data_IF_124440266353
#
_entry.id   IF_124440266353
#
_cell.length_a   1.000
_cell.length_b   1.000
_cell.length_c   1.000
_cell.angle_alpha   90.00
_cell.angle_beta   90.00
_cell.angle_gamma   90.00
#
_symmetry.space_group_name_H-M   'P 1'
#
loop_
_entity.id
_entity.type
_entity.pdbx_description
1 polymer ?
#
# COMPACT_ATOMS: atom_id res chain seq x y z
N UNK A 1 -12.43 -20.13 15.59
CA UNK A 1 -11.15 -18.96 14.93
C UNK A 1 -9.65 -20.24 14.16
N UNK A 2 -8.89 -20.45 15.35
CA UNK A 2 -7.44 -20.86 14.69
C UNK A 2 -7.81 -22.13 14.16
N UNK A 3 -8.94 -23.57 14.58
CA UNK A 3 -8.73 -24.07 14.20
C UNK A 3 -9.40 -24.16 12.98
N UNK A 4 -10.60 -23.32 12.53
CA UNK A 4 -10.68 -23.00 11.57
C UNK A 4 -9.74 -22.42 10.42
N UNK A 5 -9.59 -21.47 10.35
CA UNK A 5 -8.39 -20.92 9.50
C UNK A 5 -7.56 -22.50 9.42
N UNK A 6 -6.74 -22.88 10.17
CA UNK A 6 -5.68 -24.22 10.00
C UNK A 6 -6.69 -25.02 8.92
N UNK A 7 -7.76 -25.34 9.47
CA UNK A 7 -8.43 -26.98 8.46
C UNK A 7 -8.46 -25.97 7.29
N UNK A 8 -9.00 -24.72 6.77
CA UNK A 8 -9.32 -24.22 5.57
C UNK A 8 -7.97 -23.93 4.89
N UNK A 9 -7.05 -23.48 5.45
CA UNK A 9 -5.84 -23.85 5.10
C UNK A 9 -5.62 -24.68 4.27
N UNK A 10 -5.66 -26.01 5.09
CA UNK A 10 -5.15 -26.93 4.32
C UNK A 10 -6.52 -27.65 2.74
N UNK A 11 -7.25 -27.34 3.28
CA UNK A 11 -8.63 -27.68 2.39
C UNK A 11 -8.47 -26.16 1.10
N UNK A 12 -7.91 -25.33 1.38
CA UNK A 12 -7.66 -24.31 0.10
C UNK A 12 -6.44 -24.54 -0.64
N UNK A 13 -6.08 -25.09 0.03
CA UNK A 13 -4.52 -25.55 -0.89
C UNK A 13 -5.35 -26.63 -1.89
N UNK A 14 -5.60 -27.74 -1.75
CA UNK A 14 -6.59 -28.38 -2.37
C UNK A 14 -7.73 -28.47 -3.37
N UNK A 15 -8.38 -27.20 -2.93
CA UNK A 15 -9.05 -26.72 -4.17
C UNK A 15 -8.61 -25.59 -4.87
N UNK A 16 -7.54 -24.96 -4.17
CA UNK A 16 -6.48 -23.98 -5.79
C UNK A 16 -5.72 -25.75 -6.74
N UNK A 17 -5.31 -26.71 -5.93
CA UNK A 17 -5.01 -27.69 -6.88
C UNK A 17 -5.84 -27.94 -7.90
N UNK A 18 -7.04 -28.85 -7.79
CA UNK A 18 -8.49 -28.96 -8.21
C UNK A 18 -8.71 -27.27 -9.27
N UNK A 19 -8.97 -26.55 -8.89
CA UNK A 19 -9.48 -25.28 -9.69
C UNK A 19 -8.10 -24.86 -10.71
N UNK A 20 -7.00 -25.19 -10.64
CA UNK A 20 -5.64 -25.60 -11.41
C UNK A 20 -5.72 -26.79 -12.55
N UNK A 21 -6.38 -27.70 -12.16
CA UNK A 21 -6.20 -28.81 -13.08
C UNK A 21 -7.50 -29.10 -14.25
N UNK A 22 -8.50 -28.08 -13.67
CA UNK A 22 -10.13 -28.06 -14.12
C UNK A 22 -10.51 -27.12 -15.51
N UNK A 23 -10.24 -27.09 -16.60
CA UNK A 23 -10.91 -26.30 -17.51
C UNK A 23 -11.89 -25.59 -17.29
N UNK A 24 -12.30 -24.47 -17.97
CA UNK A 24 -13.29 -23.38 -18.01
C UNK A 24 -14.70 -23.97 -18.17
N UNK A 25 -15.02 -24.46 -17.43
CA UNK A 25 -16.75 -25.00 -17.49
C UNK A 25 -17.70 -25.15 -16.18
N UNK A 26 -19.04 -25.04 -16.49
CA UNK A 26 -19.91 -24.90 -15.67
C UNK A 26 -19.64 -25.77 -14.41
N UNK A 27 -19.51 -27.16 -14.59
CA UNK A 27 -19.05 -27.88 -13.91
C UNK A 27 -17.68 -27.39 -12.96
N UNK A 28 -16.85 -26.68 -13.51
CA UNK A 28 -15.75 -26.62 -12.72
C UNK A 28 -16.44 -25.32 -11.58
N UNK A 29 -17.08 -24.36 -12.30
CA UNK A 29 -18.21 -23.11 -11.34
C UNK A 29 -18.62 -23.70 -10.46
N UNK A 30 -19.19 -24.79 -10.49
CA UNK A 30 -20.18 -25.08 -9.45
C UNK A 30 -19.09 -25.70 -8.48
N UNK A 31 -17.85 -26.45 -8.77
CA UNK A 31 -17.31 -27.31 -7.85
C UNK A 31 -16.47 -26.36 -7.30
N UNK A 32 -15.83 -25.10 -7.82
CA UNK A 32 -15.69 -23.56 -7.03
C UNK A 32 -15.87 -23.57 -6.11
N UNK A 33 -17.52 -23.26 -6.61
CA UNK A 33 -18.16 -22.82 -5.55
C UNK A 33 -18.31 -23.38 -4.20
N UNK A 34 -18.59 -24.50 -4.36
CA UNK A 34 -18.94 -25.52 -3.44
C UNK A 34 -17.38 -25.23 -2.16
N UNK A 35 -16.54 -25.45 -3.25
CA UNK A 35 -15.29 -25.49 -2.02
C UNK A 35 -14.95 -23.98 -1.87
N UNK A 36 -15.25 -23.03 -2.36
CA UNK A 36 -15.44 -21.81 -1.86
C UNK A 36 -16.22 -21.75 -0.57
N UNK A 37 -17.68 -21.88 -0.49
CA UNK A 37 -18.62 -22.20 0.53
C UNK A 37 -18.01 -23.33 1.58
N UNK A 38 -17.29 -24.29 1.57
CA UNK A 38 -16.46 -24.86 2.87
C UNK A 38 -14.65 -24.11 3.43
N UNK A 39 -14.68 -23.19 2.73
CA UNK A 39 -13.88 -22.19 2.89
C UNK A 39 -14.13 -20.81 3.75
N UNK A 40 -15.79 -20.99 3.66
CA UNK A 40 -16.66 -19.79 4.29
C UNK A 40 -16.87 -18.56 3.17
N UNK A 41 -16.62 -18.99 2.36
CA UNK A 41 -17.34 -17.24 1.04
C UNK A 41 -18.56 -18.00 0.55
N UNK A 42 -19.64 -17.70 1.29
CA UNK A 42 -20.83 -17.83 0.51
C UNK A 42 -21.04 -16.52 -0.52
N UNK A 43 -21.60 -16.81 -1.99
CA UNK A 43 -21.92 -16.14 -2.71
C UNK A 43 -23.83 -15.82 -2.77
N UNK A 44 -24.31 -15.26 -2.38
CA UNK A 44 -25.09 -15.21 -3.18
C UNK A 44 -25.46 -14.21 -3.79
N UNK A 45 -26.27 -14.19 -4.97
CA UNK A 45 -26.83 -13.67 -6.33
C UNK A 45 -28.60 -13.11 -6.27
N UNK A 46 -28.72 -11.12 -6.67
CA UNK A 46 -30.02 -10.48 -6.55
C UNK A 46 -30.09 -10.77 -8.11
N UNK A 47 -31.31 -10.79 -8.73
CA UNK A 47 -31.36 -10.55 -10.26
C UNK A 47 -30.53 -11.10 -11.11
N UNK A 48 -30.29 -12.62 -11.17
CA UNK A 48 -29.57 -13.48 -12.16
C UNK A 48 -30.21 -12.88 -13.43
N UNK A 49 -31.65 -12.81 -13.51
CA UNK A 49 -32.30 -12.48 -14.97
C UNK A 49 -31.26 -11.36 -15.87
N UNK A 50 -31.04 -10.36 -14.89
CA UNK A 50 -30.73 -8.91 -15.70
C UNK A 50 -29.12 -9.52 -15.88
N UNK A 51 -28.67 -10.03 -15.59
CA UNK A 51 -27.08 -10.36 -16.32
C UNK A 51 -27.50 -11.12 -18.06
N UNK A 52 -27.32 -9.57 -19.04
CA UNK A 52 -27.04 -10.10 -20.11
C UNK A 52 -26.75 -10.65 -21.06
N UNK A 53 -27.19 -11.81 -21.86
CA UNK A 53 -26.77 -11.98 -22.98
C UNK A 53 -25.81 -11.73 -23.70
N UNK A 54 -26.02 -10.35 -23.64
CA UNK A 54 -25.04 -9.35 -24.17
C UNK A 54 -24.03 -8.56 -24.24
N UNK A 55 -24.17 -8.67 -22.85
CA UNK A 55 -22.93 -7.74 -21.69
C UNK A 55 -21.67 -8.18 -22.24
N UNK A 56 -20.79 -7.27 -22.53
CA UNK A 56 -19.34 -7.43 -23.01
C UNK A 56 -18.49 -6.32 -21.51
N UNK A 57 -18.55 -5.63 -20.97
CA UNK A 57 -18.35 -5.29 -19.87
C UNK A 57 -19.23 -5.20 -18.68
N UNK A 58 -18.78 -5.51 -17.31
CA UNK A 58 -18.76 -5.17 -16.27
C UNK A 58 -18.44 -4.08 -15.63
N UNK A 59 -18.89 -3.62 -14.85
CA UNK A 59 -18.54 -2.48 -14.05
C UNK A 59 -18.94 -2.82 -12.52
N UNK A 60 -18.12 -3.09 -11.79
CA UNK A 60 -18.45 -3.37 -10.26
C UNK A 60 -17.39 -2.36 -9.37
N UNK A 61 -18.01 -2.16 -8.90
CA UNK A 61 -17.24 -1.39 -7.07
C UNK A 61 -16.19 -2.57 -6.90
N UNK A 62 -15.30 -2.41 -5.98
CA UNK A 62 -14.23 -2.80 -5.80
C UNK A 62 -14.49 -2.96 -3.58
N UNK A 63 -14.48 -4.15 -3.08
CA UNK A 63 -14.58 -4.30 -1.53
C UNK A 63 -13.78 -4.81 -0.81
N UNK A 64 -13.42 -5.74 -1.92
CA UNK A 64 -12.25 -7.06 -1.50
C UNK A 64 -10.92 -7.65 -2.59
N UNK A 65 -9.95 -7.82 -2.44
CA UNK A 65 -9.02 -8.45 -3.12
C UNK A 65 -9.74 -9.90 -3.77
N UNK A 66 -10.53 -10.16 -3.48
CA UNK A 66 -11.41 -11.60 -3.92
C UNK A 66 -12.60 -11.40 -4.96
N UNK A 67 -12.36 -9.76 -5.18
CA UNK A 67 -13.85 -9.71 -5.91
C UNK A 67 -14.17 -10.35 -7.28
N UNK A 68 -13.08 -10.39 -8.05
CA UNK A 68 -13.00 -11.23 -9.72
C UNK A 68 -13.16 -12.33 -9.48
N UNK A 69 -12.40 -12.89 -7.84
CA UNK A 69 -12.66 -14.49 -8.35
C UNK A 69 -14.24 -14.61 -7.98
N UNK A 70 -14.74 -14.03 -6.81
CA UNK A 70 -16.58 -14.08 -6.64
C UNK A 70 -17.12 -13.83 -8.11
N UNK A 71 -17.17 -12.85 -8.80
CA UNK A 71 -17.48 -13.16 -9.84
C UNK A 71 -17.41 -13.53 -10.97
N UNK A 72 -16.83 -13.99 -11.13
CA UNK A 72 -15.74 -15.48 -11.94
C UNK A 72 -16.73 -17.23 -11.88
N UNK A 73 -16.95 -17.20 -10.04
CA UNK A 73 -17.84 -17.83 -9.90
C UNK A 73 -19.11 -18.14 -10.60
N UNK A 74 -19.93 -16.73 -10.67
CA UNK A 74 -21.09 -16.77 -11.04
C UNK A 74 -21.13 -16.75 -12.77
N UNK A 75 -20.26 -15.84 -13.61
CA UNK A 75 -20.15 -15.95 -15.26
C UNK A 75 -18.74 -15.97 -14.67
N UNK A 76 -18.90 -16.50 -16.76
CA UNK A 76 -17.28 -16.27 -17.47
C UNK A 76 -17.14 -14.86 -17.87
N UNK A 77 -15.97 -14.66 -17.01
CA UNK A 77 -15.47 -12.69 -17.20
C UNK A 77 -13.86 -13.18 -17.04
N UNK A 78 -13.04 -11.72 -17.61
CA UNK A 78 -11.83 -11.55 -17.69
C UNK A 78 -11.76 -10.59 -17.21
N UNK A 79 -10.79 -10.03 -15.86
CA UNK A 79 -10.34 -8.93 -15.43
C UNK A 79 -8.79 -8.92 -15.71
N UNK A 80 -8.73 -7.71 -16.22
CA UNK A 80 -7.09 -7.62 -16.46
C UNK A 80 -6.55 -7.34 -15.23
N UNK A 81 -5.04 -7.60 -15.16
CA UNK A 81 -4.42 -7.08 -14.23
C UNK A 81 -3.65 -5.91 -14.43
N UNK A 82 -4.15 -4.84 -13.28
CA UNK A 82 -3.56 -3.45 -13.45
C UNK A 82 -2.49 -3.52 -12.64
N UNK A 83 -2.18 -4.03 -11.72
CA UNK A 83 -1.22 -3.87 -11.07
C UNK A 83 0.06 -5.20 -11.03
N UNK A 84 0.90 -4.95 -10.96
CA UNK A 84 2.45 -5.39 -11.80
C UNK A 84 2.82 -6.70 -10.34
N UNK A 85 2.27 -7.48 -10.53
CA UNK A 85 2.38 -8.98 -10.13
C UNK A 85 2.24 -9.77 -11.41
N UNK A 86 3.54 -9.99 -12.18
CA UNK A 86 3.76 -10.96 -13.41
C UNK A 86 3.52 -12.16 -12.50
N UNK A 87 3.18 -13.03 -13.53
CA UNK A 87 3.38 -14.27 -13.64
C UNK A 87 2.42 -14.99 -12.78
N UNK A 88 2.79 -15.92 -11.76
CA UNK A 88 2.20 -16.77 -11.55
C UNK A 88 0.75 -16.23 -10.56
N UNK A 89 1.37 -15.45 -9.45
CA UNK A 89 0.20 -14.45 -8.45
C UNK A 89 -0.79 -13.94 -9.90
N UNK A 90 -0.71 -13.68 -10.76
CA UNK A 90 -1.59 -13.29 -11.95
C UNK A 90 -2.61 -14.48 -12.14
N UNK A 91 -1.77 -15.80 -12.37
CA UNK A 91 -2.54 -16.54 -12.68
C UNK A 91 -3.56 -17.09 -11.90
N UNK A 92 -2.85 -17.73 -11.01
CA UNK A 92 -3.65 -18.37 -10.09
C UNK A 92 -4.66 -17.67 -9.67
N UNK A 93 -4.69 -16.36 -9.84
CA UNK A 93 -6.09 -15.57 -8.81
C UNK A 93 -6.78 -15.65 -10.26
N UNK A 94 -6.97 -16.24 -11.43
CA UNK A 94 -7.42 -16.11 -12.82
C UNK A 94 -7.44 -14.23 -13.41
N UNK A 95 -6.90 -13.86 -13.04
CA UNK A 95 -6.53 -12.36 -13.81
C UNK A 95 -5.77 -12.95 -15.43
N UNK A 96 -6.15 -11.68 -16.30
CA UNK A 96 -5.61 -11.49 -17.28
C UNK A 96 -4.53 -11.23 -17.53
N UNK A 97 -3.17 -11.65 -18.02
CA UNK A 97 -2.10 -10.80 -18.35
C UNK A 97 -2.30 -10.32 -19.80
N UNK A 98 -2.50 -9.20 -19.78
CA UNK A 98 -2.65 -8.13 -21.06
C UNK A 98 -0.90 -8.23 -20.81
N UNK A 99 -0.08 -8.30 -21.39
CA UNK A 99 1.72 -8.27 -21.72
C UNK A 99 1.84 -7.04 -22.26
N UNK A 100 1.44 -5.94 -22.02
CA UNK A 100 1.19 -4.15 -21.92
C UNK A 100 1.74 -4.22 -20.84
N UNK A 101 3.39 -3.35 -21.35
CA UNK A 101 4.44 -3.05 -19.84
C UNK A 101 3.87 -1.15 -20.44
N UNK A 102 3.38 -1.29 -20.94
CA UNK A 102 2.94 0.66 -22.11
C UNK A 102 2.03 1.16 -21.13
N UNK A 103 1.58 2.30 -21.67
CA UNK A 103 0.89 3.23 -21.26
C UNK A 103 -0.71 2.78 -21.00
N UNK A 104 -1.48 3.56 -20.22
CA UNK A 104 -2.99 3.19 -19.53
C UNK A 104 -3.78 3.38 -21.22
N UNK A 105 -3.14 3.90 -22.07
CA UNK A 105 -3.66 4.07 -23.93
C UNK A 105 -3.73 2.89 -24.38
N UNK A 106 -2.58 1.90 -24.42
CA UNK A 106 -2.23 1.16 -24.95
C UNK A 106 -2.93 -0.23 -24.42
N UNK A 107 -3.19 -0.04 -22.98
CA UNK A 107 -4.17 -1.03 -22.66
C UNK A 107 -5.50 -1.00 -23.16
N UNK A 108 -6.61 0.18 -22.76
CA UNK A 108 -7.52 0.55 -23.48
C UNK A 108 -7.35 0.11 -24.86
N UNK A 109 -6.42 -0.01 -25.83
CA UNK A 109 -6.47 0.10 -27.07
C UNK A 109 -6.75 -1.27 -27.38
N UNK A 110 -5.78 -2.56 -26.35
CA UNK A 110 -5.70 -3.52 -26.48
C UNK A 110 -7.05 -4.12 -26.13
N UNK A 111 -7.46 -3.63 -25.05
CA UNK A 111 -9.08 -4.13 -24.50
C UNK A 111 -10.52 -3.42 -25.35
N UNK A 112 -10.18 -2.81 -25.89
CA UNK A 112 -11.16 -2.27 -27.11
C UNK A 112 -11.08 -3.45 -27.96
N UNK A 113 -10.04 -3.94 -28.60
CA UNK A 113 -9.29 -5.33 -29.25
C UNK A 113 -10.59 -6.30 -29.11
N UNK A 114 -9.67 -6.39 -28.29
CA UNK A 114 -10.36 -7.52 -27.25
C UNK A 114 -11.81 -7.71 -27.03
N UNK A 115 -12.32 -6.79 -26.97
CA UNK A 115 -13.68 -6.69 -26.37
C UNK A 115 -14.73 -6.67 -27.62
N UNK A 116 -13.86 -6.23 -29.10
CA UNK A 116 -14.48 -6.33 -30.47
C UNK A 116 -14.67 -7.70 -31.26
N UNK A 117 -13.52 -8.61 -30.38
CA UNK A 117 -13.78 -10.18 -30.88
C UNK A 117 -14.73 -11.22 -30.28
N UNK A 118 -15.72 -11.32 -31.35
CA UNK A 118 -16.43 -12.66 -30.97
C UNK A 118 -16.17 -13.33 -30.76
N UNK A 119 -17.13 -14.24 -29.35
CA UNK A 119 -16.47 -15.18 -28.73
C UNK A 119 -15.66 -15.01 -27.38
N UNK A 120 -15.11 -13.54 -27.18
CA UNK A 120 -14.17 -13.18 -25.71
C UNK A 120 -15.46 -13.22 -24.61
N UNK A 121 -15.25 -13.62 -23.75
CA UNK A 121 -15.81 -13.76 -22.86
C UNK A 121 -16.04 -12.23 -21.97
N UNK A 122 -16.95 -11.50 -21.46
CA UNK A 122 -16.74 -10.18 -20.86
C UNK A 122 -16.04 -9.69 -20.30
N UNK A 123 -15.70 -8.72 -20.06
CA UNK A 123 -14.03 -7.77 -19.27
C UNK A 123 -15.05 -7.29 -18.07
N UNK A 124 -14.40 -7.92 -16.68
CA UNK A 124 -14.34 -7.22 -15.49
C UNK A 124 -14.08 -6.42 -15.18
N UNK A 125 -14.48 -4.85 -14.76
CA UNK A 125 -13.31 -3.85 -14.65
C UNK A 125 -13.54 -3.08 -12.91
N UNK A 126 -12.92 -2.63 -12.37
CA UNK A 126 -13.06 -2.14 -11.12
C UNK A 126 -12.76 -0.72 -10.94
N UNK A 127 -13.46 0.06 -12.00
CA UNK A 127 -13.09 1.85 -11.72
C UNK A 127 -12.63 2.68 -10.41
N UNK A 128 -13.00 2.08 -9.44
CA UNK A 128 -12.63 2.54 -8.14
C UNK A 128 -10.85 2.45 -7.94
N UNK A 129 -10.09 1.26 -8.44
CA UNK A 129 -8.62 0.90 -8.36
C UNK A 129 -8.52 0.51 -7.36
N UNK A 130 -9.28 0.80 -5.97
CA UNK A 130 -8.48 0.58 -4.63
C UNK A 130 -9.64 -0.21 -4.11
N UNK A 131 -9.55 -0.75 -3.56
CA UNK A 131 -10.88 -1.83 -2.73
C UNK A 131 -11.06 -1.31 -1.40
N UNK A 132 -12.66 -0.79 -0.94
CA UNK A 132 -13.07 0.09 -0.08
C UNK A 132 -13.70 -0.95 0.63
N UNK A 133 -14.14 -0.59 2.40
CA UNK A 133 -14.96 -0.90 3.43
C UNK A 133 -16.46 -1.33 2.52
N UNK A 134 -16.84 -0.69 1.37
CA UNK A 134 -18.03 -0.61 1.05
C UNK A 134 -19.18 0.30 2.16
N UNK A 135 -18.85 0.61 3.21
CA UNK A 135 -19.40 1.40 4.49
C UNK A 135 -20.25 2.82 3.89
N UNK A 136 -19.32 3.86 3.52
CA UNK A 136 -19.24 5.27 4.02
C UNK A 136 -19.78 5.92 2.94
N UNK A 137 -18.59 5.49 1.59
CA UNK A 137 -18.56 6.06 0.43
C UNK A 137 -17.98 5.45 -0.42
N UNK A 138 -18.46 5.58 -2.47
CA UNK A 138 -17.86 5.04 -3.38
C UNK A 138 -16.93 6.09 -3.68
N UNK A 139 -14.87 4.97 -3.89
CA UNK A 139 -14.57 6.65 -4.69
C UNK A 139 -14.45 6.50 -5.72
N UNK A 140 -14.62 7.95 -6.10
CA UNK A 140 -14.59 7.94 -7.77
C UNK A 140 -13.97 7.33 -8.52
N UNK A 141 -14.77 6.80 -10.20
CA UNK A 141 -14.37 6.35 -10.98
C UNK A 141 -13.57 6.69 -11.79
N UNK A 142 -12.65 6.48 -12.08
CA UNK A 142 -11.23 6.77 -13.26
C UNK A 142 -12.33 6.28 -14.96
N UNK A 143 -11.91 7.01 -15.57
CA UNK A 143 -12.82 7.75 -17.01
C UNK A 143 -12.13 6.08 -18.19
N UNK A 144 -11.12 5.70 -17.79
CA UNK A 144 -10.58 4.82 -18.67
C UNK A 144 -11.57 3.32 -19.15
N UNK A 145 -12.31 2.82 -17.93
CA UNK A 145 -13.05 1.65 -18.25
C UNK A 145 -14.13 2.06 -19.05
N UNK A 146 -14.17 3.50 -19.00
CA UNK A 146 -15.80 3.56 -20.03
C UNK A 146 -15.14 4.18 -21.28
N UNK A 147 -14.21 4.28 -21.87
CA UNK A 147 -13.46 4.59 -22.88
C UNK A 147 -13.59 3.02 -23.98
N UNK A 148 -13.66 1.99 -23.43
CA UNK A 148 -13.34 0.85 -24.07
C UNK A 148 -14.75 0.14 -24.67
N UNK A 149 -16.22 0.55 -24.41
CA UNK A 149 -17.96 0.43 -25.18
C UNK A 149 -18.72 1.29 -24.86
N UNK A 150 -19.42 1.54 -25.20
CA UNK A 150 -20.45 2.50 -25.69
C UNK A 150 -21.91 1.99 -24.25
N UNK A 151 -21.65 0.96 -23.83
CA UNK A 151 -22.39 -0.06 -23.13
C UNK A 151 -21.64 -0.88 -21.71
N UNK A 152 -22.35 -0.11 -20.74
CA UNK A 152 -21.81 -1.23 -19.70
C UNK A 152 -22.90 -1.92 -18.58
N UNK A 153 -22.80 -2.80 -18.11
CA UNK A 153 -23.36 -3.46 -16.58
C UNK A 153 -22.80 -3.20 -15.82
N UNK A 154 -23.57 -2.27 -14.72
CA UNK A 154 -23.10 -2.13 -13.40
C UNK A 154 -23.17 -3.38 -12.68
N UNK A 155 -22.49 -3.98 -11.74
CA UNK A 155 -22.59 -4.89 -10.71
C UNK A 155 -21.86 -4.49 -9.45
N UNK A 156 -23.20 -4.68 -8.57
CA UNK A 156 -23.12 -4.07 -7.16
C UNK A 156 -22.20 -5.49 -6.07
N UNK A 157 -21.97 -5.05 -5.65
CA UNK A 157 -21.05 -6.33 -4.39
C UNK A 157 -21.03 -5.58 -3.27
N UNK A 158 -21.77 -6.20 -2.58
CA UNK A 158 -21.66 -5.93 -0.58
C UNK A 158 -21.07 -7.52 -0.03
N UNK A 159 -19.96 -6.84 0.84
CA UNK A 159 -19.61 -7.79 1.79
C UNK A 159 -19.40 -7.85 3.22
N UNK A 160 -20.55 -9.11 3.65
CA UNK A 160 -20.60 -9.35 5.65
C UNK A 160 -19.29 -10.03 5.76
N UNK A 161 -19.03 -9.50 6.64
CA UNK A 161 -18.38 -10.62 7.96
C UNK A 161 -18.55 -10.52 9.24
N UNK A 162 -18.65 -11.21 9.81
CA UNK A 162 -18.56 -10.93 11.42
C UNK A 162 -17.89 -10.69 11.77
N UNK A 163 -17.24 -10.09 13.25
CA UNK A 163 -16.53 -10.09 14.04
C UNK A 163 -15.13 -9.22 13.71
N UNK A 164 -14.69 -9.23 12.34
CA UNK A 164 -13.51 -8.48 11.82
C UNK A 164 -14.14 -7.05 10.69
N UNK A 165 -13.67 -5.98 10.32
CA UNK A 165 -14.06 -5.34 9.90
C UNK A 165 -13.62 -5.55 8.31
N UNK A 166 -14.42 -5.47 7.23
CA UNK A 166 -14.61 -5.43 6.24
C UNK A 166 -13.74 -4.95 5.07
N UNK A 167 -12.43 -5.41 4.28
CA UNK A 167 -11.55 -5.11 4.19
C UNK A 167 -10.39 -3.97 5.06
N UNK A 168 -9.53 -4.26 5.60
CA UNK A 168 -8.91 -3.53 6.48
C UNK A 168 -8.11 -2.83 5.53
N UNK A 169 -7.55 -1.87 5.64
CA UNK A 169 -6.92 -0.65 4.76
C UNK A 169 -5.37 -1.27 4.97
N UNK A 170 -5.02 -0.81 4.03
CA UNK A 170 -3.43 -1.42 4.09
C UNK A 170 -3.36 -3.38 3.90
N UNK A 171 -4.53 -3.89 4.05
CA UNK A 171 -4.21 -5.37 4.13
C UNK A 171 -3.83 -5.64 2.75
N UNK A 172 -2.97 -6.60 2.44
CA UNK A 172 -2.15 -7.70 1.61
C UNK A 172 -3.18 -8.68 1.27
N UNK A 173 -3.23 -9.02 0.29
CA UNK A 173 -4.70 -10.40 -0.12
C UNK A 173 -4.34 -11.33 0.70
N UNK A 174 -3.19 -11.73 1.00
CA UNK A 174 -2.98 -12.67 1.90
C UNK A 174 -3.52 -12.56 3.30
N UNK A 175 -3.48 -11.09 3.59
CA UNK A 175 -4.12 -11.10 5.30
C UNK A 175 -5.48 -10.95 5.25
N UNK A 176 -5.85 -10.67 3.73
CA UNK A 176 -7.44 -10.58 4.01
C UNK A 176 -7.83 -12.17 3.57
N UNK A 177 -7.25 -13.17 2.82
CA UNK A 177 -7.33 -14.66 2.84
C UNK A 177 -7.22 -15.56 4.28
N UNK A 178 -6.24 -15.01 5.04
CA UNK A 178 -6.25 -15.61 6.43
C UNK A 178 -7.70 -14.82 7.05
N UNK A 179 -7.60 -13.86 7.28
CA UNK A 179 -9.25 -12.74 7.92
C UNK A 179 -9.92 -14.01 7.18
N UNK A 180 -10.58 -14.33 6.26
CA UNK A 180 -11.58 -15.10 5.66
C UNK A 180 -11.47 -16.51 5.63
N UNK A 181 -10.31 -17.13 6.16
CA UNK A 181 -10.14 -18.50 6.50
C UNK A 181 -10.33 -18.89 8.37
N UNK A 182 -10.15 -17.29 8.99
CA UNK A 182 -10.51 -17.44 10.47
C UNK A 182 -11.95 -17.24 10.96
N UNK A 183 -12.47 -16.46 10.20
CA UNK A 183 -14.16 -15.92 10.78
C UNK A 183 -14.92 -16.91 9.99
N UNK A 184 -16.26 -17.45 10.84
CA UNK A 184 -16.85 -18.50 9.84
C UNK A 184 -17.39 -18.21 9.13
N UNK A 185 -18.08 -17.28 8.27
CA UNK A 185 -18.50 -17.10 6.93
C UNK A 185 -18.26 -15.37 6.45
N UNK A 186 -18.22 -15.36 5.20
CA UNK A 186 -17.90 -14.30 4.56
C UNK A 186 -18.65 -14.28 3.53
N UNK A 187 -19.74 -13.37 3.78
CA UNK A 187 -21.19 -13.63 2.83
C UNK A 187 -20.78 -12.48 1.35
N UNK A 188 -20.98 -13.00 0.34
CA UNK A 188 -20.78 -11.97 -0.82
C UNK A 188 -22.45 -11.69 -1.40
N UNK A 189 -22.76 -10.88 -1.42
CA UNK A 189 -23.82 -10.23 -2.13
C UNK A 189 -23.77 -9.66 -3.52
N UNK A 190 -24.13 -10.47 -4.84
CA UNK A 190 -24.00 -9.94 -6.02
C UNK A 190 -25.40 -9.71 -6.38
N UNK A 191 -25.15 -8.21 -7.04
CA UNK A 191 -26.47 -7.73 -7.40
C UNK A 191 -26.05 -6.76 -9.04
N UNK A 192 -26.71 -7.93 -10.04
CA UNK A 192 -26.57 -7.18 -11.06
C UNK A 192 -27.67 -5.83 -11.51
N UNK A 193 -26.92 -5.09 -12.04
CA UNK A 193 -27.93 -4.34 -12.41
C UNK A 193 -28.47 -4.43 -14.17
N UNK A 194 -29.61 -3.32 -14.65
CA UNK A 194 -29.66 -3.17 -16.19
C UNK A 194 -28.12 -2.54 -16.63
N UNK A 195 -28.00 -2.67 -18.05
CA UNK A 195 -26.88 -2.03 -18.57
C UNK A 195 -27.20 -0.64 -18.98
N UNK A 196 -26.61 0.21 -19.04
CA UNK A 196 -26.00 1.33 -19.51
C UNK A 196 -25.37 1.73 -20.38
N UNK A 197 -26.48 1.79 -21.22
CA UNK A 197 -25.95 3.07 -22.88
C UNK A 197 -25.50 4.28 -22.16
N UNK A 198 -24.24 4.88 -23.26
CA UNK A 198 -23.70 6.18 -22.84
C UNK A 198 -24.93 6.73 -23.75
N UNK A 199 -24.78 7.86 -23.50
CA UNK A 199 -25.71 8.98 -24.26
C UNK A 199 -24.87 9.64 -25.14
N UNK A 200 -25.05 9.82 -26.75
CA UNK A 200 -24.95 10.70 -27.81
C UNK A 200 -23.72 11.69 -27.51
N UNK A 201 -23.91 12.30 -25.96
CA UNK A 201 -22.84 13.77 -26.14
C UNK A 201 -21.92 13.63 -24.96
N UNK A 202 -22.34 12.58 -24.35
CA UNK A 202 -21.92 12.20 -23.11
C UNK A 202 -19.82 11.42 -22.88
N UNK A 203 -19.61 12.54 -22.70
CA UNK A 203 -18.04 12.11 -22.34
C UNK A 203 -17.80 11.21 -21.14
N UNK A 204 -16.22 10.28 -21.46
CA UNK A 204 -16.11 9.22 -20.59
C UNK A 204 -16.06 9.56 -19.38
N UNK A 205 -15.96 10.50 -18.57
CA UNK A 205 -15.75 11.35 -16.94
C UNK A 205 -17.34 11.18 -16.61
N UNK A 206 -18.46 11.92 -17.53
CA UNK A 206 -19.39 11.83 -17.60
C UNK A 206 -20.23 11.02 -17.38
N UNK A 207 -20.07 9.94 -18.30
CA UNK A 207 -20.85 8.43 -18.31
C UNK A 207 -20.05 7.63 -16.97
N UNK A 208 -18.42 7.76 -16.78
CA UNK A 208 -18.12 7.57 -15.51
C UNK A 208 -18.76 7.52 -14.17
N UNK A 209 -19.00 9.06 -14.14
CA UNK A 209 -19.74 9.64 -13.23
C UNK A 209 -21.19 9.27 -12.68
N UNK A 210 -21.95 9.26 -13.76
CA UNK A 210 -23.47 8.88 -14.05
C UNK A 210 -23.48 7.10 -13.08
N UNK A 211 -22.99 6.25 -13.71
CA UNK A 211 -22.78 5.03 -13.24
C UNK A 211 -21.96 5.03 -11.75
N UNK A 212 -20.92 5.49 -11.65
CA UNK A 212 -21.27 5.78 -10.19
C UNK A 212 -21.81 6.07 -9.07
N UNK A 213 -22.60 7.20 -10.00
CA UNK A 213 -23.95 7.89 -8.82
C UNK A 213 -25.28 6.56 -8.35
N UNK A 214 -25.56 5.63 -9.73
CA UNK A 214 -26.04 4.68 -10.14
C UNK A 214 -25.74 3.41 -8.62
N UNK A 215 -24.49 3.14 -8.87
CA UNK A 215 -24.26 1.81 -8.31
C UNK A 215 -24.42 2.70 -6.73
N UNK A 216 -23.93 3.81 -6.38
CA UNK A 216 -23.57 4.25 -5.00
C UNK A 216 -24.96 4.64 -4.59
N UNK A 217 -26.35 4.56 -5.53
CA UNK A 217 -27.69 4.58 -4.87
C UNK A 217 -28.32 3.62 -4.82
N UNK A 218 -27.67 2.39 -5.57
CA UNK A 218 -27.89 0.87 -5.54
C UNK A 218 -27.29 0.57 -4.16
N UNK A 219 -26.12 0.39 -3.48
CA UNK A 219 -25.23 0.50 -2.68
C UNK A 219 -25.66 0.97 -0.91
N UNK A 220 -26.20 2.30 -1.64
CA UNK A 220 -27.27 2.94 -0.31
C UNK A 220 -25.97 3.53 0.45
N UNK A 221 -24.86 4.53 -0.44
CA UNK A 221 -23.47 4.53 0.19
C UNK A 221 -23.32 6.33 -0.74
N UNK A 222 -22.58 7.06 -0.14
CA UNK A 222 -22.67 8.42 -1.01
C UNK A 222 -21.27 8.18 -2.72
N UNK A 223 -21.77 8.77 -3.40
CA UNK A 223 -20.78 9.11 -4.48
C UNK A 223 -19.40 9.44 -3.84
N UNK A 224 -18.22 9.41 -3.69
CA UNK A 224 -17.26 10.69 -3.33
C UNK A 224 -16.31 11.23 -4.30
N UNK A 225 -15.81 12.31 -4.28
CA UNK A 225 -15.12 12.69 -5.77
C UNK A 225 -13.20 12.57 -5.11
N UNK A 226 -12.93 11.60 -4.39
CA UNK A 226 -12.33 10.90 -3.37
C UNK A 226 -11.56 10.21 -4.37
N UNK A 227 -10.04 10.17 -5.11
CA UNK A 227 -9.57 9.07 -5.48
C UNK A 227 -8.74 8.20 -5.10
N UNK A 228 -8.35 7.00 -5.79
CA UNK A 228 -8.20 6.12 -5.46
C UNK A 228 -6.25 6.35 -5.04
N UNK A 229 -5.46 7.39 -5.92
CA UNK A 229 -4.52 7.82 -5.40
C UNK A 229 -4.49 8.87 -3.84
N UNK A 230 -5.49 10.00 -4.30
CA UNK A 230 -5.85 10.74 -2.57
C UNK A 230 -5.95 9.71 -1.64
N UNK A 231 -6.58 8.66 -1.25
CA UNK A 231 -6.83 7.86 -0.85
C UNK A 231 -4.75 6.94 -0.50
N UNK A 232 -4.80 6.45 -1.06
CA UNK A 232 -2.95 6.19 -1.32
C UNK A 232 -1.86 6.98 -0.36
N UNK A 233 -2.22 8.36 -1.02
CA UNK A 233 -1.44 9.61 -0.04
C UNK A 233 -2.07 9.44 0.90
N UNK A 234 -3.06 9.93 1.57
CA UNK A 234 -3.58 9.84 2.88
C UNK A 234 -3.11 8.58 3.21
N UNK A 235 -2.72 7.13 3.33
CA UNK A 235 -2.50 5.91 3.60
C UNK A 235 -1.04 6.32 4.10
N UNK A 236 -0.32 6.53 2.75
CA UNK A 236 1.79 7.30 3.43
C UNK A 236 1.58 8.41 4.21
N UNK A 237 0.54 9.72 4.34
CA UNK A 237 0.65 10.41 5.35
C UNK A 237 0.53 9.79 7.00
N UNK A 238 -0.42 9.22 7.03
CA UNK A 238 -0.72 7.91 8.48
C UNK A 238 0.38 7.38 8.75
N UNK A 239 0.95 6.82 7.87
CA UNK A 239 1.73 5.84 8.05
C UNK A 239 3.62 6.51 8.97
N UNK A 240 3.93 7.83 7.91
CA UNK A 240 4.89 9.08 8.54
C UNK A 240 4.71 9.25 9.75
N UNK A 241 2.66 9.89 10.40
CA UNK A 241 2.45 10.54 11.53
C UNK A 241 2.25 9.31 12.66
N UNK A 242 1.92 7.80 12.27
CA UNK A 242 2.40 7.00 13.20
C UNK A 242 3.94 6.80 13.63
N UNK A 243 4.98 6.76 12.33
CA UNK A 243 6.18 6.90 13.18
C UNK A 243 6.77 8.28 14.03
N UNK A 244 6.12 9.43 14.11
CA UNK A 244 6.23 10.46 14.45
C UNK A 244 5.91 10.88 15.95
N UNK A 245 4.91 10.03 16.27
CA UNK A 245 4.73 9.32 17.28
C UNK A 245 5.85 9.43 18.67
N UNK A 246 6.45 10.14 19.67
CA UNK A 246 7.27 10.28 20.41
C UNK A 246 6.78 9.10 21.34
N UNK A 247 8.19 8.03 21.66
CA UNK A 247 7.83 7.02 22.63
C UNK A 247 7.72 7.99 24.01
N UNK A 248 6.97 7.94 24.74
CA UNK A 248 6.43 8.44 25.86
C UNK A 248 7.50 7.32 27.25
N UNK A 249 8.56 8.35 27.45
CA UNK A 249 9.07 6.96 28.59
C UNK A 249 8.21 6.97 29.79
N UNK A 250 7.37 6.10 30.19
CA UNK A 250 6.46 5.92 31.26
C UNK A 250 4.92 5.64 31.05
N UNK A 251 4.82 4.03 30.73
CA UNK A 251 3.35 3.50 30.64
C UNK A 251 3.61 2.23 29.69
N UNK A 252 3.78 1.13 30.42
CA UNK A 252 3.43 0.07 30.23
C UNK A 252 2.30 -0.54 29.32
N UNK A 253 2.42 -0.97 28.33
CA UNK A 253 1.22 -1.52 27.92
C UNK A 253 -0.06 -0.89 27.62
N UNK A 254 0.06 -0.02 26.50
CA UNK A 254 -0.87 0.38 25.73
C UNK A 254 -1.22 0.37 23.98
N UNK A 255 0.13 0.85 23.45
CA UNK A 255 -0.22 0.96 22.06
C UNK A 255 -0.48 -0.39 21.09
N UNK A 256 -0.86 -1.19 21.80
CA UNK A 256 -0.60 -3.01 20.87
C UNK A 256 -2.38 -2.90 21.07
N UNK A 257 -3.42 -2.11 22.14
CA UNK A 257 -4.63 -2.67 22.20
C UNK A 257 -5.73 -1.91 20.99
N UNK A 258 -5.00 -1.34 20.33
CA UNK A 258 -5.60 -0.80 19.15
C UNK A 258 -6.21 -1.59 18.05
N UNK A 259 -5.56 -2.21 17.99
CA UNK A 259 -5.57 -3.43 16.60
C UNK A 259 -6.34 -4.33 17.16
N UNK A 260 -6.93 -5.01 18.57
CA UNK A 260 -6.85 -6.24 19.17
C UNK A 260 -8.39 -5.87 19.63
N UNK A 261 -8.81 -4.89 19.99
CA UNK A 261 -9.68 -4.47 20.77
C UNK A 261 -10.99 -4.48 20.02
N UNK A 262 -10.76 -4.26 18.81
CA UNK A 262 -12.39 -3.95 17.62
C UNK A 262 -12.52 -5.57 17.49
N UNK A 263 -12.51 -6.72 17.59
CA UNK A 263 -12.94 -7.89 17.76
C UNK A 263 -13.68 -8.50 18.62
N UNK A 264 -14.13 -8.21 19.91
CA UNK A 264 -14.94 -8.67 21.26
C UNK A 264 -15.80 -7.55 21.26
N UNK A 265 -16.87 -7.71 20.47
CA UNK A 265 -17.99 -6.66 21.00
C UNK A 265 -18.46 -7.60 22.29
N UNK A 266 -18.49 -6.77 23.47
CA UNK A 266 -19.51 -7.19 24.80
C UNK A 266 -20.42 -5.86 24.59
N UNK A 267 -21.49 -6.68 24.76
CA UNK A 267 -23.01 -6.35 24.98
C UNK A 267 -22.66 -4.92 25.78
N UNK A 268 -23.62 -4.08 25.64
CA UNK A 268 -23.83 -3.01 26.16
C UNK A 268 -24.87 -2.36 25.61
N UNK A 269 -26.52 -2.70 26.10
CA UNK A 269 -27.31 -1.13 25.99
C UNK A 269 -27.01 0.06 26.57
N UNK A 270 -27.37 1.51 25.35
CA UNK A 270 -27.44 2.90 25.83
C UNK A 270 -28.74 3.03 25.39
N UNK A 271 -29.45 3.13 26.89
CA UNK A 271 -30.61 3.79 27.15
C UNK A 271 -30.18 5.50 28.06
N UNK A 272 -30.77 6.45 27.44
CA UNK A 272 -30.59 7.92 28.41
C UNK A 272 -30.36 7.52 29.75
N UNK A 273 -30.09 8.27 30.33
CA UNK A 273 -30.48 9.51 31.23
C UNK A 273 -29.23 10.25 32.27
N UNK A 274 -28.88 11.25 32.05
CA UNK A 274 -28.74 12.58 32.69
C UNK A 274 -28.12 12.36 33.84
N UNK A 275 -26.82 13.35 34.47
CA UNK A 275 -26.43 14.00 35.47
C UNK A 275 -27.11 14.36 36.69
N UNK A 276 -27.08 14.14 37.96
CA UNK A 276 -26.17 15.68 38.47
C UNK A 276 -25.28 14.87 39.54
N UNK A 277 -23.95 16.21 40.29
CA UNK A 277 -22.94 16.04 40.81
C UNK A 277 -22.87 16.12 42.12
N UNK A 278 -22.04 16.50 42.80
CA UNK A 278 -21.23 15.71 44.23
C UNK A 278 -21.43 15.59 45.44
N UNK A 279 -20.76 15.02 46.49
CA UNK A 279 -20.75 15.09 47.68
C UNK A 279 -19.21 14.17 48.00
N UNK A 280 -18.02 14.42 48.37
CA UNK A 280 -17.61 15.17 49.81
C UNK A 280 -16.93 13.92 50.63
N UNK A 281 -15.44 14.01 50.73
CA UNK A 281 -14.63 14.06 52.09
C UNK A 281 -14.64 12.42 53.02
N UNK A 282 -13.45 11.70 52.59
CA UNK A 282 -12.53 11.40 53.48
C UNK A 282 -12.28 10.06 54.42
N UNK A 283 -11.33 9.65 55.16
CA UNK A 283 -10.15 9.25 54.51
C UNK A 283 -9.89 8.05 55.65
N UNK A 284 -8.68 7.44 55.17
CA UNK A 284 -8.11 6.56 56.25
C UNK A 284 -7.95 4.74 55.80
N UNK A 285 -6.65 4.22 55.33
CA UNK A 285 -6.00 3.29 56.32
C UNK A 285 -4.87 2.66 55.55
N UNK A 286 -3.61 2.64 56.15
CA UNK A 286 -2.19 2.11 55.95
C UNK A 286 -2.59 0.62 55.77
N UNK A 287 -1.93 -0.12 54.66
CA UNK A 287 -1.29 -1.39 54.96
C UNK A 287 0.25 -1.31 53.80
N UNK A 288 1.24 -1.22 54.57
CA UNK A 288 2.52 -1.39 53.91
C UNK A 288 2.92 -2.65 54.32
N UNK A 289 3.55 -3.06 53.34
CA UNK A 289 4.08 -4.71 52.86
C UNK A 289 4.89 -4.78 52.06
N UNK A 290 6.52 -5.51 51.76
CA UNK A 290 7.44 -4.54 52.00
C UNK A 290 8.36 -5.10 50.89
N UNK A 291 9.19 -4.07 50.06
CA UNK A 291 10.37 -4.28 49.26
C UNK A 291 11.35 -5.29 49.20
N UNK A 292 11.36 -5.63 47.87
CA UNK A 292 12.33 -7.07 47.61
C UNK A 292 13.25 -6.53 47.04
N UNK A 293 14.74 -6.84 47.87
CA UNK A 293 15.81 -6.01 47.06
C UNK A 293 16.25 -6.59 45.86
N UNK A 294 17.20 -5.84 44.90
CA UNK A 294 17.55 -6.48 43.22
C UNK A 294 18.30 -7.77 43.80
N UNK A 295 18.75 -8.81 43.47
CA UNK A 295 19.41 -9.58 43.69
C UNK A 295 20.86 -9.51 42.31
N UNK A 296 21.84 -8.82 42.73
CA UNK A 296 23.06 -9.17 41.65
C UNK A 296 23.57 -10.75 41.45
N UNK A 297 23.85 -10.92 40.04
CA UNK A 297 24.82 -11.87 39.92
C UNK A 297 26.01 -11.38 39.50
N UNK A 298 27.47 -12.53 39.23
CA UNK A 298 28.71 -12.14 39.69
C UNK A 298 29.35 -11.62 38.24
N UNK A 299 30.53 -10.60 38.47
CA UNK A 299 30.85 -10.15 37.21
C UNK A 299 31.83 -11.54 36.73
N UNK A 300 31.40 -12.25 35.62
CA UNK A 300 32.55 -12.75 35.20
C UNK A 300 33.05 -12.28 33.46
N UNK A 301 34.30 -12.35 32.82
CA UNK A 301 34.67 -11.19 32.07
C UNK A 301 33.90 -11.43 30.96
N UNK A 302 33.11 -10.36 30.22
CA UNK A 302 32.42 -10.22 28.89
C UNK A 302 32.93 -8.85 28.34
N UNK A 303 33.81 -8.95 27.43
CA UNK A 303 34.42 -8.19 26.77
C UNK A 303 35.43 -8.47 25.71
N UNK A 304 35.40 -9.17 24.82
CA UNK A 304 35.74 -9.73 23.28
C UNK A 304 35.19 -9.26 22.39
N UNK A 305 33.65 -10.24 21.98
CA UNK A 305 32.88 -10.36 21.02
C UNK A 305 32.13 -8.93 20.57
N UNK A 306 31.41 -8.39 21.96
CA UNK A 306 30.71 -7.20 21.73
C UNK A 306 31.66 -5.88 21.13
N UNK A 307 33.25 -5.83 21.52
CA UNK A 307 33.84 -4.80 21.24
C UNK A 307 34.10 -4.89 19.80
N UNK A 308 34.18 -5.84 19.16
CA UNK A 308 34.82 -6.48 17.74
C UNK A 308 33.59 -5.93 16.74
N UNK A 309 32.38 -6.21 17.49
CA UNK A 309 30.99 -5.95 16.43
C UNK A 309 30.58 -4.09 16.36
N UNK A 310 31.43 -3.54 18.00
CA UNK A 310 31.24 -1.98 17.73
C UNK A 310 32.30 -1.20 17.59
N UNK A 311 33.50 -2.04 17.18
CA UNK A 311 34.47 -1.28 16.13
C UNK A 311 34.42 -1.06 14.84
N UNK A 312 34.20 -2.78 14.57
CA UNK A 312 33.34 -2.83 12.74
C UNK A 312 32.18 -1.43 12.92
N UNK A 313 31.09 -1.11 13.69
CA UNK A 313 29.81 -0.19 13.31
C UNK A 313 30.67 0.86 13.32
N UNK A 314 31.71 0.92 14.64
CA UNK A 314 31.95 2.36 14.20
C UNK A 314 33.17 3.00 13.58
N UNK A 315 33.36 2.17 12.82
CA UNK A 315 34.00 2.02 11.27
C UNK A 315 33.35 2.65 10.27
N UNK A 316 31.99 1.78 10.12
CA UNK A 316 31.25 2.51 9.13
C UNK A 316 31.03 3.34 9.43
N UNK A 317 30.07 4.24 10.13
CA UNK A 317 30.26 5.02 10.75
C UNK A 317 30.77 6.35 10.12
N UNK A 318 32.18 6.21 10.99
CA UNK A 318 33.35 6.67 10.56
C UNK A 318 33.69 7.26 8.70
N UNK A 319 33.63 5.71 7.76
CA UNK A 319 33.24 6.02 6.81
C UNK A 319 32.27 7.23 6.17
N UNK A 320 30.84 7.47 6.64
CA UNK A 320 30.05 8.43 6.14
C UNK A 320 30.23 9.25 6.89
N UNK A 321 30.99 9.60 8.24
CA UNK A 321 30.97 11.07 9.04
C UNK A 321 32.58 11.25 9.65
N UNK A 322 33.32 11.64 8.44
CA UNK A 322 34.58 11.31 8.83
C UNK A 322 35.24 12.18 9.55
N UNK A 323 34.44 13.54 10.07
CA UNK A 323 34.98 14.80 11.07
C UNK A 323 34.79 14.09 12.18
N UNK A 324 34.00 13.49 12.69
CA UNK A 324 33.55 12.80 13.81
C UNK A 324 34.76 12.05 14.42
N UNK A 325 35.37 12.30 15.74
CA UNK A 325 36.15 11.01 16.70
C UNK A 325 35.38 9.92 16.75
N UNK A 326 36.16 8.73 16.70
CA UNK A 326 36.07 7.17 16.53
C UNK A 326 35.47 7.09 18.05
N UNK A 327 36.55 7.70 18.94
CA UNK A 327 35.68 7.55 20.46
C UNK A 327 34.49 7.82 20.72
N UNK A 328 33.63 9.19 20.22
CA UNK A 328 32.80 9.35 20.12
C UNK A 328 31.19 8.48 19.21
N UNK A 329 31.64 7.96 18.21
CA UNK A 329 31.09 7.26 17.54
C UNK A 329 30.97 6.03 18.57
N UNK A 330 31.81 5.41 19.09
CA UNK A 330 31.89 4.26 19.49
C UNK A 330 31.48 4.32 21.16
N UNK A 331 31.25 5.86 21.94
CA UNK A 331 30.34 5.65 23.51
C UNK A 331 29.10 5.81 22.34
N UNK A 332 28.68 6.19 21.89
CA UNK A 332 27.53 6.46 21.29
C UNK A 332 26.97 5.11 21.16
N UNK A 333 27.56 4.32 19.72
CA UNK A 333 26.94 2.54 19.50
C UNK A 333 27.14 2.06 21.05
N UNK A 334 27.99 2.17 21.89
CA UNK A 334 27.52 0.76 23.08
C UNK A 334 26.43 1.42 23.54
N UNK A 335 25.55 2.15 23.23
CA UNK A 335 24.26 2.77 24.08
C UNK A 335 23.40 2.34 22.70
N UNK A 336 23.43 2.82 21.55
CA UNK A 336 22.63 2.80 20.80
C UNK A 336 22.71 1.02 20.08
N UNK A 337 23.56 0.78 19.71
CA UNK A 337 23.68 -0.55 19.10
C UNK A 337 23.02 -1.00 17.92
N UNK A 338 23.30 0.15 17.03
CA UNK A 338 22.99 0.64 15.70
C UNK A 338 23.42 2.09 14.96
N UNK A 339 23.89 1.40 13.91
CA UNK A 339 24.67 2.61 12.77
C UNK A 339 23.57 3.56 12.51
N UNK A 340 22.56 3.48 12.12
CA UNK A 340 21.85 4.58 11.57
C UNK A 340 21.34 5.41 12.26
N UNK A 341 21.66 4.70 13.59
CA UNK A 341 20.59 5.54 14.98
C UNK A 341 21.90 6.41 15.79
N UNK A 342 22.75 6.43 15.34
CA UNK A 342 24.13 6.72 15.77
C UNK A 342 24.74 7.79 14.67
N UNK A 343 24.35 7.52 12.87
CA UNK A 343 24.38 9.14 12.43
C UNK A 343 22.99 10.07 12.60
N UNK A 344 22.55 9.54 12.96
CA UNK A 344 21.21 10.55 13.51
C UNK A 344 21.32 11.07 14.47
N UNK A 345 21.86 11.00 15.61
CA UNK A 345 22.48 11.68 16.54
C UNK A 345 22.91 12.39 16.50
N UNK A 346 24.46 11.48 15.79
CA UNK A 346 25.37 12.73 15.78
C UNK A 346 25.11 13.99 14.61
N UNK A 347 23.84 13.28 13.88
CA UNK A 347 23.74 14.91 13.06
C UNK A 347 22.68 15.74 13.54
N UNK A 348 21.76 15.80 14.57
CA UNK A 348 21.00 15.98 15.15
C UNK A 348 21.17 16.93 16.37
N UNK A 349 22.77 17.05 16.64
CA UNK A 349 23.84 17.36 17.28
C UNK A 349 23.49 17.21 19.11
N UNK A 350 23.20 15.48 19.30
CA UNK A 350 22.40 15.05 20.41
C UNK A 350 23.58 14.85 20.91
N UNK A 351 24.92 14.37 20.37
CA UNK A 351 26.34 13.81 21.15
C UNK A 351 26.97 15.26 20.40
N UNK A 352 27.45 15.95 21.33
CA UNK A 352 29.00 16.92 21.31
C UNK A 352 29.64 16.51 21.02
N UNK A 353 30.34 16.88 19.97
CA UNK A 353 32.05 16.24 19.68
C UNK A 353 32.62 17.62 18.59
N UNK A 354 34.13 17.94 19.23
CA UNK A 354 34.98 18.99 18.16
C UNK A 354 35.56 17.94 17.12
N UNK A 355 34.89 18.55 16.09
CA UNK A 355 35.81 18.33 14.81
C UNK A 355 37.16 17.64 14.55
N UNK A 356 37.41 16.50 14.43
CA UNK A 356 39.00 16.26 14.04
C UNK A 356 39.17 16.79 12.52
N UNK A 357 40.06 17.77 12.56
CA UNK A 357 40.69 18.23 11.31
C UNK A 357 42.04 17.76 10.83
N UNK A 358 41.74 16.72 9.88
CA UNK A 358 42.73 15.99 8.92
C UNK A 358 44.16 16.94 8.27
N UNK A 359 45.07 17.25 9.03
CA UNK A 359 45.82 18.08 8.72
C UNK A 359 47.13 17.12 7.91
N UNK A 360 47.36 17.60 6.51
CA UNK A 360 48.31 16.89 5.80
C UNK A 360 49.40 18.25 6.19
N UNK A 361 50.75 17.59 6.95
CA UNK A 361 51.61 18.91 7.44
C UNK A 361 52.35 19.11 6.12
N UNK A 362 52.62 19.97 6.34
CA UNK A 362 53.98 20.76 5.67
C UNK A 362 53.88 22.24 5.79
N UNK A 363 54.95 22.78 6.37
CA UNK A 363 54.96 24.34 6.65
C UNK A 363 55.18 25.34 5.18
N UNK A 364 55.04 26.45 5.26
CA UNK A 364 54.52 27.64 4.27
C UNK A 364 55.84 28.65 3.70
N UNK A 365 55.48 29.43 2.47
CA UNK A 365 56.21 30.68 2.30
C UNK A 365 55.56 30.99 1.66
N UNK A 366 56.27 32.53 1.21
CA UNK A 366 54.57 33.41 0.77
C UNK A 366 55.40 34.18 -0.58
N UNK A 367 54.22 34.57 -1.34
CA UNK A 367 54.12 36.40 -2.12
C UNK A 367 54.13 36.28 -3.61
N UNK A 368 53.13 36.65 -4.07
CA UNK A 368 52.95 38.13 -5.45
C UNK A 368 53.28 37.68 -6.44
N UNK A 369 52.52 38.17 -7.18
CA UNK A 369 52.49 39.27 -8.82
C UNK A 369 52.19 38.90 -9.51
N UNK A 370 51.31 39.62 -10.44
CA UNK A 370 50.57 39.98 -11.49
C UNK A 370 49.24 39.29 -12.19
N UNK A 371 48.52 39.92 -12.53
CA UNK A 371 47.97 41.08 -14.03
C UNK A 371 48.30 40.00 -15.30
N UNK A 372 47.84 40.39 -16.39
CA UNK A 372 47.20 41.26 -16.72
C UNK A 372 45.82 40.61 -17.55
N UNK A 373 44.55 41.08 -17.82
CA UNK A 373 44.72 41.70 -19.27
C UNK A 373 44.12 40.66 -20.18
N UNK A 374 43.01 41.27 -21.15
CA UNK A 374 41.81 41.85 -21.61
C UNK A 374 41.18 41.48 -22.71
N UNK A 375 40.14 42.14 -23.21
CA UNK A 375 39.17 42.42 -24.34
C UNK A 375 38.55 40.81 -24.36
N UNK A 376 37.34 40.69 -25.18
CA UNK A 376 36.57 41.87 -25.59
C UNK A 376 35.34 41.25 -26.59
N UNK A 377 34.16 41.05 -26.81
CA UNK A 377 33.02 41.28 -27.54
C UNK A 377 33.21 40.55 -28.89
N UNK A 378 31.61 39.71 -28.93
CA UNK A 378 30.86 40.06 -29.90
C UNK A 378 29.60 38.62 -30.07
N UNK A 379 28.75 39.01 -30.21
CA UNK A 379 27.12 37.98 -30.39
C UNK A 379 27.95 36.87 -31.04
N UNK A 380 26.67 35.91 -31.58
CA UNK A 380 25.42 36.05 -31.81
C UNK A 380 25.08 34.67 -31.57
N UNK A 381 23.35 34.45 -31.89
CA UNK A 381 22.50 33.20 -31.47
C UNK A 381 22.75 32.32 -32.73
N UNK A 382 22.38 30.99 -32.48
CA UNK A 382 21.78 30.30 -33.52
C UNK A 382 21.11 29.36 -32.61
N UNK A 383 19.86 28.44 -32.63
CA UNK A 383 19.37 27.45 -32.90
C UNK A 383 19.17 27.00 -34.35
N UNK A 384 18.50 25.55 -34.38
CA UNK A 384 18.91 24.69 -34.06
C UNK A 384 19.63 23.62 -35.20
N UNK A 385 19.87 22.37 -34.49
CA UNK A 385 19.67 20.78 -35.11
C UNK A 385 20.21 19.56 -34.42
N UNK A 386 19.05 18.58 -34.62
CA UNK A 386 19.32 17.41 -34.37
C UNK A 386 20.61 16.58 -34.37
N UNK A 387 21.42 15.74 -32.97
CA UNK A 387 21.82 14.39 -33.32
C UNK A 387 22.05 13.83 -31.52
N UNK A 388 21.77 12.74 -31.14
CA UNK A 388 21.74 12.33 -29.58
C UNK A 388 23.51 11.86 -29.80
N UNK A 389 24.24 12.42 -29.39
CA UNK A 389 25.83 12.04 -28.77
C UNK A 389 25.68 10.75 -27.74
N UNK A 390 26.49 9.66 -28.14
CA UNK A 390 26.06 8.50 -27.53
C UNK A 390 26.60 9.30 -25.73
N UNK A 391 25.27 7.98 -24.80
CA UNK A 391 25.58 8.58 -23.27
C UNK A 391 26.46 7.68 -23.02
N UNK A 392 27.92 8.61 -22.41
CA UNK A 392 28.93 7.49 -21.37
C UNK A 392 28.02 7.47 -20.02
N UNK A 393 28.44 6.30 -19.82
CA UNK A 393 28.38 5.90 -18.21
C UNK A 393 29.27 6.45 -17.71
N UNK A 394 29.13 7.78 -16.74
CA UNK A 394 29.89 7.58 -15.84
C UNK A 394 30.80 7.16 -15.10
N UNK A 395 32.28 7.17 -15.21
CA UNK A 395 32.99 6.17 -14.65
C UNK A 395 33.00 5.91 -13.56
N UNK A 396 32.76 6.75 -12.34
CA UNK A 396 32.58 6.54 -10.81
C UNK A 396 31.40 6.28 -10.40
N UNK A 397 30.74 5.68 -9.38
CA UNK A 397 29.31 5.63 -8.78
C UNK A 397 28.75 7.14 -8.31
N UNK A 398 29.60 8.08 -7.96
CA UNK A 398 29.22 9.40 -7.33
C UNK A 398 28.75 10.14 -8.71
N UNK A 399 29.41 9.82 -10.26
CA UNK A 399 28.93 11.21 -10.95
C UNK A 399 27.58 10.49 -11.68
N UNK A 400 27.84 9.12 -11.57
CA UNK A 400 26.26 8.49 -12.17
C UNK A 400 25.07 9.23 -11.07
N UNK A 401 25.32 9.34 -9.85
CA UNK A 401 24.43 9.73 -8.74
C UNK A 401 23.57 10.93 -9.12
N UNK A 402 24.98 12.27 -9.17
CA UNK A 402 25.24 13.43 -9.58
C UNK A 402 24.02 13.94 -10.71
N UNK A 403 24.76 13.18 -12.00
CA UNK A 403 23.87 13.30 -13.27
C UNK A 403 22.11 13.05 -12.82
N UNK A 404 22.03 12.01 -12.10
CA UNK A 404 20.44 11.52 -11.93
C UNK A 404 20.01 12.32 -10.90
N UNK A 405 20.44 13.32 -10.25
CA UNK A 405 19.85 13.70 -9.36
C UNK A 405 19.48 15.26 -9.87
N UNK A 406 20.76 15.43 -11.42
CA UNK A 406 20.64 16.89 -11.98
C UNK A 406 19.26 16.69 -13.09
N UNK A 407 19.28 15.41 -13.70
CA UNK A 407 18.10 15.00 -14.69
C UNK A 407 16.73 15.01 -14.10
N UNK A 408 16.56 14.70 -12.54
CA UNK A 408 15.60 14.48 -12.39
C UNK A 408 14.87 16.13 -11.97
N UNK A 409 16.26 17.02 -11.56
CA UNK A 409 15.87 18.30 -11.07
C UNK A 409 15.37 19.30 -12.34
N UNK A 410 16.10 18.65 -13.42
CA UNK A 410 15.55 19.18 -15.20
C UNK A 410 14.26 19.22 -15.11
N UNK A 411 13.86 17.94 -14.74
CA UNK A 411 12.30 17.07 -15.48
C UNK A 411 11.82 18.04 -14.32
N UNK A 412 11.64 18.48 -13.21
CA UNK A 412 10.68 19.27 -12.09
C UNK A 412 10.68 20.47 -12.50
N UNK A 413 11.76 21.21 -13.03
CA UNK A 413 11.61 22.63 -13.53
C UNK A 413 11.24 22.69 -14.88
N UNK A 414 10.94 21.62 -15.78
CA UNK A 414 10.38 21.61 -16.84
C UNK A 414 8.50 21.68 -16.53
N UNK A 415 8.26 20.73 -15.60
CA UNK A 415 6.94 20.77 -15.54
C UNK A 415 6.40 21.42 -14.33
N UNK A 416 7.30 22.41 -14.16
CA UNK A 416 6.68 23.83 -13.34
C UNK A 416 6.76 24.83 -14.60
N UNK A 417 6.96 24.59 -15.64
CA UNK A 417 6.77 25.79 -16.83
C UNK A 417 5.40 25.66 -17.14
#
# INVERSE_FOLDING_TARGET
GLCLLVLRVFIGVHVFLVSCALPDSVVRRFIVRVMCSVLGLLVRQSDPRLRGAGARVFIANHVTPFDHNVVSLLTSCNTPALSGAPGFICWSRGFMELGVTGSRAELVDSLKEYSAQQGNPPLLLFPEEAATNGRAGLLRFSSWPFSILDEVQPVALQVRRPLVAVSVADSSWITELLWTFFVPFTVYQVRWMPSVPRRADERSEDFALRVQELLAMELGVVSTRITAADRTEHMKRLRHTAQRLPFAPGGGFCLWKLSLGSALGVSGCFQCQTHPVPAVLSPAASSQRPAARPRVPPSLPRGAPEDMRVVAMAQQVKEVLPHVPLEVIRTDLVQTNCVDTTIANLLEGRVPFFPESKEPGDLPAPSTSQAAAASGIQGSVPAPSSKPAPKQFAKSPVERHLSLQERKRALYDYARR
#
